data_IF_615395723158
#
_entry.id   IF_615395723158
#
_cell.length_a   1.000
_cell.length_b   1.000
_cell.length_c   1.000
_cell.angle_alpha   90.00
_cell.angle_beta   90.00
_cell.angle_gamma   90.00
#
_symmetry.space_group_name_H-M   'P 1'
#
loop_
_entity.id
_entity.type
_entity.pdbx_description
1 polymer ?
#
# COMPACT_ATOMS: atom_id res chain seq x y z
N UNK A 1 -36.94 -7.14 43.69
CA UNK A 1 -35.61 -7.05 42.74
C UNK A 1 -37.16 -8.28 41.76
N UNK A 2 -36.86 -7.85 40.52
CA UNK A 2 -37.77 -8.74 39.71
C UNK A 2 -36.62 -9.71 39.38
N UNK A 3 -36.99 -10.61 39.85
CA UNK A 3 -35.87 -12.25 38.98
C UNK A 3 -36.28 -11.85 37.63
N UNK A 4 -34.99 -11.89 36.76
CA UNK A 4 -35.28 -11.70 34.88
C UNK A 4 -35.22 -13.09 34.60
N UNK A 5 -36.40 -13.27 33.76
CA UNK A 5 -36.48 -14.76 32.89
C UNK A 5 -35.51 -15.19 32.82
N UNK A 6 -34.78 -16.63 32.47
CA UNK A 6 -33.65 -16.99 32.32
C UNK A 6 -33.28 -17.06 30.86
N UNK A 7 -34.29 -16.68 30.00
CA UNK A 7 -34.47 -16.78 28.51
C UNK A 7 -33.80 -15.75 28.18
N UNK A 8 -34.40 -14.39 28.84
CA UNK A 8 -33.71 -12.78 28.85
C UNK A 8 -32.40 -12.85 28.98
N UNK A 9 -31.94 -13.28 30.24
CA UNK A 9 -30.30 -13.95 30.17
C UNK A 9 -29.91 -13.96 29.26
N UNK A 10 -30.43 -15.58 29.10
CA UNK A 10 -29.64 -16.41 27.61
C UNK A 10 -29.46 -15.29 26.13
N UNK A 11 -30.63 -15.00 25.89
CA UNK A 11 -30.88 -13.72 24.85
C UNK A 11 -29.94 -12.85 24.55
N UNK A 12 -30.00 -12.05 25.53
CA UNK A 12 -28.45 -10.94 25.91
C UNK A 12 -27.44 -11.44 25.39
N UNK A 13 -26.66 -12.41 26.26
CA UNK A 13 -25.77 -13.22 26.39
C UNK A 13 -25.40 -13.89 24.72
N UNK A 14 -25.91 -14.22 23.89
CA UNK A 14 -26.39 -14.59 22.62
C UNK A 14 -26.07 -13.25 21.77
N UNK A 15 -26.65 -12.23 21.74
CA UNK A 15 -26.31 -11.06 21.32
C UNK A 15 -25.26 -9.79 21.94
N UNK A 16 -24.90 -9.83 22.51
CA UNK A 16 -23.35 -9.88 23.07
C UNK A 16 -22.55 -10.65 22.61
N UNK A 17 -22.85 -11.77 22.40
CA UNK A 17 -21.91 -13.35 21.55
C UNK A 17 -21.18 -12.39 20.13
N UNK A 18 -22.63 -11.96 19.33
CA UNK A 18 -22.68 -12.33 18.44
C UNK A 18 -22.44 -10.32 17.94
N UNK A 19 -22.56 -10.02 18.41
CA UNK A 19 -21.87 -8.09 18.48
C UNK A 19 -20.40 -8.45 18.61
N UNK A 20 -19.67 -8.94 19.38
CA UNK A 20 -18.27 -9.67 19.62
C UNK A 20 -17.56 -9.84 18.12
N UNK A 21 -18.23 -11.12 17.73
CA UNK A 21 -18.20 -11.66 16.90
C UNK A 21 -17.70 -11.14 15.82
N UNK A 22 -18.98 -9.89 15.12
CA UNK A 22 -19.18 -8.92 13.90
C UNK A 22 -18.19 -8.31 14.06
N UNK A 23 -17.52 -7.52 15.67
CA UNK A 23 -16.21 -6.72 15.59
C UNK A 23 -15.64 -7.09 15.38
N UNK A 24 -15.07 -8.62 15.60
CA UNK A 24 -13.75 -8.91 15.28
C UNK A 24 -13.49 -8.99 13.73
N UNK A 25 -14.38 -10.10 13.28
CA UNK A 25 -14.45 -9.92 11.91
C UNK A 25 -14.62 -8.73 11.01
N UNK A 26 -15.18 -7.45 11.31
CA UNK A 26 -14.78 -6.12 10.58
C UNK A 26 -13.40 -5.79 11.00
N UNK A 27 -12.61 -6.35 11.75
CA UNK A 27 -11.44 -5.68 12.08
C UNK A 27 -10.10 -6.26 11.02
N UNK A 28 -11.01 -7.50 11.35
CA UNK A 28 -9.94 -8.66 10.40
C UNK A 28 -9.80 -8.28 9.40
N UNK A 29 -11.29 -7.92 8.14
CA UNK A 29 -11.30 -7.56 7.09
C UNK A 29 -10.63 -6.10 6.52
N UNK A 30 -10.56 -5.31 7.45
CA UNK A 30 -9.69 -4.16 7.00
C UNK A 30 -8.13 -4.43 7.12
N UNK A 31 -8.04 -5.04 8.31
CA UNK A 31 -6.32 -5.76 8.07
C UNK A 31 -6.06 -6.76 6.84
N UNK A 32 -7.14 -7.45 6.48
CA UNK A 32 -6.66 -8.30 4.66
C UNK A 32 -6.74 -7.26 3.90
N UNK A 33 -7.81 -6.30 3.54
CA UNK A 33 -8.02 -5.29 2.63
C UNK A 33 -6.40 -4.41 2.88
N UNK A 34 -6.03 -3.78 3.82
CA UNK A 34 -5.06 -3.20 4.15
C UNK A 34 -3.88 -4.23 3.68
N UNK A 35 -3.64 -5.24 3.77
CA UNK A 35 -2.35 -5.93 3.22
C UNK A 35 -2.72 -6.46 1.67
N UNK A 36 -3.46 -6.33 1.26
CA UNK A 36 -4.14 -6.45 -0.25
C UNK A 36 -3.79 -5.97 -1.07
N UNK A 37 -3.77 -3.94 -0.36
CA UNK A 37 -3.78 -2.62 -0.86
C UNK A 37 -1.55 -2.65 -1.12
N UNK A 38 -0.83 -3.48 -0.06
CA UNK A 38 0.21 -3.35 0.17
C UNK A 38 1.02 -4.01 -0.57
N UNK A 39 0.41 -5.64 -1.25
CA UNK A 39 1.13 -6.66 -1.75
C UNK A 39 0.21 -6.73 -3.41
N UNK A 40 1.25 -5.64 -4.22
CA UNK A 40 2.00 -6.12 -5.47
C UNK A 40 3.06 -4.84 -5.32
N UNK A 41 4.13 -5.64 -4.98
CA UNK A 41 5.60 -4.56 -5.46
C UNK A 41 6.37 -5.40 -6.63
N UNK A 42 5.84 -5.52 -7.87
CA UNK A 42 6.72 -6.41 -8.97
C UNK A 42 8.01 -5.60 -8.94
N UNK A 43 8.84 -6.02 -8.53
CA UNK A 43 10.52 -5.42 -8.49
C UNK A 43 11.21 -5.66 -9.73
N UNK A 44 10.77 -4.77 -10.95
CA UNK A 44 11.69 -5.68 -12.02
C UNK A 44 12.60 -5.07 -11.96
N UNK A 45 13.64 -6.36 -11.74
CA UNK A 45 15.62 -5.85 -11.76
C UNK A 45 15.88 -5.95 -12.92
N UNK A 46 15.73 -5.12 -13.37
CA UNK A 46 16.04 -5.02 -15.14
C UNK A 46 17.49 -4.84 -15.01
N UNK A 47 18.04 -5.90 -15.23
CA UNK A 47 19.14 -6.55 -15.92
C UNK A 47 20.11 -5.30 -16.53
N UNK A 48 19.95 -4.04 -15.95
CA UNK A 48 21.13 -3.23 -17.07
C UNK A 48 22.42 -2.21 -16.54
N UNK A 49 22.94 -4.07 -16.58
CA UNK A 49 24.54 -4.04 -15.97
C UNK A 49 25.14 -3.50 -16.72
N UNK A 50 25.74 -1.53 -17.02
CA UNK A 50 26.80 -0.92 -17.28
C UNK A 50 26.27 0.46 -18.04
N UNK A 51 25.04 0.03 -18.39
CA UNK A 51 23.93 0.92 -18.81
C UNK A 51 23.37 2.20 -18.00
N UNK A 52 24.28 3.45 -17.96
CA UNK A 52 23.51 4.96 -17.09
C UNK A 52 22.32 5.20 -17.50
N UNK A 53 21.40 4.74 -16.79
CA UNK A 53 20.35 5.50 -17.41
C UNK A 53 20.02 6.94 -17.61
N UNK A 54 19.89 7.50 -19.19
CA UNK A 54 19.73 8.54 -19.25
C UNK A 54 18.70 9.22 -20.39
N UNK A 55 18.07 10.19 -19.46
CA UNK A 55 16.64 10.75 -19.36
C UNK A 55 15.75 11.42 -18.51
N UNK A 56 14.58 11.93 -18.16
CA UNK A 56 13.97 12.85 -18.26
C UNK A 56 12.89 12.47 -16.98
N UNK A 57 12.62 12.68 -16.12
CA UNK A 57 11.32 12.16 -15.25
C UNK A 57 9.97 12.97 -16.85
N UNK A 58 9.60 12.25 -16.97
CA UNK A 58 8.02 12.17 -18.02
C UNK A 58 6.64 12.09 -17.27
N UNK A 59 6.56 11.38 -16.26
CA UNK A 59 5.06 11.46 -15.49
C UNK A 59 5.34 11.50 -13.89
N UNK A 60 4.33 11.31 -13.63
CA UNK A 60 4.16 11.60 -11.84
C UNK A 60 2.33 10.92 -11.69
N UNK A 61 3.01 9.89 -10.90
CA UNK A 61 1.24 8.85 -10.54
C UNK A 61 1.63 8.91 -9.18
N UNK A 62 0.07 9.00 -8.14
CA UNK A 62 -0.45 8.25 -7.06
C UNK A 62 -1.46 7.20 -7.60
N UNK A 63 -1.10 6.26 -7.36
CA UNK A 63 -2.02 4.74 -7.54
C UNK A 63 -1.88 4.51 -6.17
N UNK A 64 -3.06 3.71 -5.47
CA UNK A 64 -3.57 3.43 -4.22
C UNK A 64 -2.63 4.12 -3.26
N UNK A 65 -2.41 5.31 -3.01
CA UNK A 65 -1.58 5.93 -2.20
C UNK A 65 0.09 5.33 -2.26
N UNK A 66 0.54 4.61 -3.26
CA UNK A 66 1.62 5.23 -3.69
C UNK A 66 2.58 5.79 -4.89
N UNK A 67 3.19 6.04 -4.79
CA UNK A 67 4.05 7.38 -5.38
C UNK A 67 4.97 6.51 -6.34
N UNK A 68 4.55 6.86 -7.78
CA UNK A 68 5.24 6.51 -8.91
C UNK A 68 6.03 7.32 -9.65
N UNK A 69 7.18 7.39 -9.82
CA UNK A 69 8.07 8.06 -11.33
C UNK A 69 8.31 7.77 -12.41
N UNK A 70 7.40 7.80 -13.52
CA UNK A 70 7.93 7.66 -14.86
C UNK A 70 9.05 8.07 -15.59
N UNK A 71 10.08 7.26 -15.93
CA UNK A 71 11.43 7.79 -16.75
C UNK A 71 11.15 7.42 -18.13
N UNK A 72 10.96 7.73 -19.21
CA UNK A 72 10.61 7.65 -20.32
C UNK A 72 10.68 6.16 -21.19
N UNK A 73 11.83 6.15 -21.46
CA UNK A 73 12.19 4.71 -22.29
C UNK A 73 12.62 3.61 -21.05
N UNK A 74 12.39 3.91 -19.60
CA UNK A 74 12.98 3.17 -18.86
C UNK A 74 11.33 2.43 -18.02
N UNK A 75 10.35 3.37 -17.99
CA UNK A 75 9.11 2.64 -17.57
C UNK A 75 8.78 3.48 -16.06
N UNK A 76 7.90 3.16 -15.33
CA UNK A 76 7.62 3.65 -13.90
C UNK A 76 8.55 2.94 -12.69
N UNK A 77 9.04 3.81 -11.65
CA UNK A 77 9.56 3.31 -10.42
C UNK A 77 8.46 4.17 -9.45
N UNK A 78 8.53 2.84 -8.47
CA UNK A 78 8.26 3.35 -6.79
C UNK A 78 9.26 3.78 -6.52
N UNK A 79 8.65 5.26 -5.92
CA UNK A 79 9.57 6.11 -4.64
C UNK A 79 8.47 6.54 -3.73
N UNK A 80 9.41 6.66 -2.28
CA UNK A 80 8.56 7.38 -1.07
C UNK A 80 8.15 8.46 -1.39
N UNK A 81 7.55 8.95 -0.16
CA UNK A 81 6.41 10.32 -0.68
C UNK A 81 6.88 11.60 -0.47
N UNK A 82 8.33 11.30 0.10
CA UNK A 82 9.46 12.65 0.38
C UNK A 82 10.35 12.42 -0.85
N UNK A 83 10.87 11.89 -1.82
CA UNK A 83 11.27 11.68 -3.02
C UNK A 83 10.15 12.15 -4.00
N UNK A 84 8.94 11.46 -4.13
CA UNK A 84 8.33 11.83 -5.15
C UNK A 84 8.18 13.67 -4.71
N UNK A 85 7.89 13.96 -3.35
CA UNK A 85 7.73 15.52 -3.22
C UNK A 85 9.22 15.97 -3.89
N UNK A 86 10.20 15.99 -3.64
CA UNK A 86 11.51 16.43 -4.62
C UNK A 86 11.72 16.38 -6.00
N UNK A 87 10.82 15.39 -6.59
CA UNK A 87 10.88 15.12 -8.46
C UNK A 87 10.26 15.72 -9.04
N UNK A 88 10.71 16.62 -10.09
CA UNK A 88 9.45 17.58 -10.66
C UNK A 88 9.62 16.76 -12.45
N UNK A 89 8.63 17.01 -12.64
CA UNK A 89 8.69 16.45 -14.48
C UNK A 89 9.54 17.32 -15.21
N UNK A 90 10.61 16.70 -15.61
CA UNK A 90 11.55 17.00 -16.51
C UNK A 90 12.78 17.26 -15.87
N UNK A 91 13.26 16.94 -14.83
CA UNK A 91 13.97 16.95 -13.75
C UNK A 91 14.67 15.28 -14.34
N UNK A 92 16.28 15.16 -14.51
CA UNK A 92 17.21 14.63 -14.92
C UNK A 92 16.76 12.78 -13.73
N UNK A 93 17.15 11.88 -13.99
CA UNK A 93 16.82 10.93 -13.25
C UNK A 93 18.13 10.90 -11.78
N UNK A 94 17.45 11.10 -10.80
CA UNK A 94 18.40 10.83 -9.81
C UNK A 94 19.46 9.82 -9.39
N UNK A 95 20.35 9.51 -8.82
CA UNK A 95 21.49 8.74 -8.98
C UNK A 95 20.58 7.22 -8.08
N UNK A 96 19.89 7.32 -6.70
CA UNK A 96 19.43 6.38 -6.46
C UNK A 96 17.99 5.54 -7.22
N UNK A 97 17.88 6.25 -8.74
CA UNK A 97 17.11 5.43 -9.42
C UNK A 97 17.80 4.31 -10.79
N UNK A 98 19.09 5.39 -10.86
CA UNK A 98 20.51 4.71 -11.86
C UNK A 98 20.62 3.53 -11.92
N UNK A 99 20.62 2.81 -10.48
CA UNK A 99 21.20 0.81 -10.50
C UNK A 99 22.61 0.76 -10.33
N UNK A 100 22.84 1.57 -9.36
CA UNK A 100 24.10 1.55 -8.91
C UNK A 100 23.98 0.32 -7.68
N UNK A 101 23.63 -1.21 -7.73
CA UNK A 101 23.66 -1.73 -6.83
C UNK A 101 25.39 -2.17 -6.68
N UNK A 102 25.63 -1.73 -5.50
CA UNK A 102 26.85 -1.89 -4.72
C UNK A 102 26.92 -3.69 -4.59
#
# INVERSE_FOLDING_TARGET
>A
MKENDPLVLVTLCIVIALFAAVTEVKVLREQVKRLEEREMVIIHKVDNAGVTMVGKVTRKDIVDGRYYVEIGAYGKFLVTKGQFETINIGDDIPDYLQGRGS
#
